data_IF_744824676466
#
_entry.id   IF_744824676466
#
_cell.length_a   1.000
_cell.length_b   1.000
_cell.length_c   1.000
_cell.angle_alpha   90.00
_cell.angle_beta   90.00
_cell.angle_gamma   90.00
#
_symmetry.space_group_name_H-M   'P 1'
#
loop_
_entity.id
_entity.type
_entity.pdbx_description
1 polymer ?
#
# COMPACT_ATOMS: atom_id res chain seq x y z
N UNK A 1 -7.05 -13.39 -4.31
CA UNK A 1 -6.00 -12.06 -4.55
C UNK A 1 -5.04 -12.67 -3.60
N UNK A 2 -3.56 -12.69 -3.67
CA UNK A 2 -2.27 -13.53 -3.10
C UNK A 2 -2.18 -12.85 -1.79
N UNK A 3 -2.05 -11.30 -1.76
CA UNK A 3 -1.20 -10.63 -0.97
C UNK A 3 -2.07 -9.50 -0.14
N UNK A 4 -2.87 -8.82 -1.43
CA UNK A 4 -4.02 -7.59 -0.55
C UNK A 4 -5.25 -8.19 -0.08
N UNK A 5 -6.44 -7.62 0.44
CA UNK A 5 -7.12 -8.18 0.96
C UNK A 5 -8.40 -7.62 -0.18
N UNK A 6 -9.46 -8.50 0.02
CA UNK A 6 -10.72 -8.10 -1.00
C UNK A 6 -10.92 -6.72 -1.75
N UNK A 7 -11.03 -5.83 -0.76
CA UNK A 7 -11.51 -4.55 -0.78
C UNK A 7 -10.40 -3.60 -1.47
N UNK A 8 -9.38 -3.68 -0.80
CA UNK A 8 -8.10 -2.80 -1.36
C UNK A 8 -7.89 -3.56 -2.79
N UNK A 9 -8.12 -4.65 -3.06
CA UNK A 9 -7.52 -5.49 -4.33
C UNK A 9 -9.00 -4.79 -5.39
N UNK A 10 -10.39 -4.58 -4.75
CA UNK A 10 -11.43 -3.90 -5.93
C UNK A 10 -10.87 -2.70 -6.11
N UNK A 11 -10.78 -1.88 -5.02
CA UNK A 11 -10.06 -0.78 -5.31
C UNK A 11 -9.06 -0.21 -6.24
N UNK A 12 -7.42 -0.98 -6.36
CA UNK A 12 -6.74 -1.44 -7.42
C UNK A 12 -7.79 -1.52 -8.98
N UNK A 13 -8.25 -2.45 -8.56
CA UNK A 13 -8.35 -2.91 -10.32
C UNK A 13 -10.12 -1.24 -10.47
N UNK A 14 -10.41 -0.50 -9.48
CA UNK A 14 -11.30 0.19 -9.92
C UNK A 14 -10.22 1.22 -10.78
N UNK A 15 -9.10 1.97 -10.05
CA UNK A 15 -8.41 2.81 -10.21
C UNK A 15 -7.30 2.28 -11.95
N UNK A 16 -6.99 0.94 -11.63
CA UNK A 16 -6.83 0.59 -13.14
C UNK A 16 -8.06 0.78 -14.43
N UNK A 17 -8.96 0.42 -14.32
CA UNK A 17 -10.03 0.35 -15.04
C UNK A 17 -10.20 2.28 -15.42
N UNK A 18 -10.25 3.15 -14.58
CA UNK A 18 -9.63 4.59 -14.70
C UNK A 18 -8.83 4.74 -15.74
N UNK A 19 -7.46 4.19 -15.27
CA UNK A 19 -6.46 4.17 -15.96
C UNK A 19 -6.07 4.24 -17.46
N UNK A 20 -6.94 3.41 -17.36
CA UNK A 20 -7.56 2.78 -18.99
C UNK A 20 -8.53 3.89 -19.81
N UNK A 21 -9.31 4.30 -19.22
CA UNK A 21 -10.58 5.01 -20.13
C UNK A 21 -9.90 6.24 -19.80
N UNK A 22 -9.59 6.83 -19.25
CA UNK A 22 -8.70 8.71 -18.80
C UNK A 22 -7.38 8.47 -20.07
N UNK A 23 -6.78 7.28 -20.28
CA UNK A 23 -5.72 7.18 -20.62
C UNK A 23 -4.40 8.10 -19.86
N UNK A 24 -5.05 7.84 -18.49
CA UNK A 24 -3.60 8.58 -17.77
C UNK A 24 -3.77 7.84 -16.26
N UNK A 25 -3.14 9.01 -15.24
CA UNK A 25 -3.31 8.80 -14.21
C UNK A 25 -4.66 8.94 -13.35
N UNK A 26 -4.73 8.16 -12.89
CA UNK A 26 -6.00 8.19 -11.82
C UNK A 26 -5.51 8.46 -10.24
N UNK A 27 -6.09 7.82 -8.73
CA UNK A 27 -6.06 8.34 -7.99
C UNK A 27 -4.48 7.99 -7.26
N UNK A 28 -3.63 6.90 -7.85
CA UNK A 28 -2.80 6.42 -7.85
C UNK A 28 -1.64 6.80 -8.40
N UNK A 29 -0.64 7.63 -7.97
CA UNK A 29 0.61 7.94 -9.25
C UNK A 29 1.45 7.80 -9.04
N UNK A 30 1.81 6.82 -8.13
CA UNK A 30 3.71 6.11 -7.35
C UNK A 30 3.57 4.55 -6.99
N UNK A 31 4.50 3.87 -7.07
CA UNK A 31 4.16 2.58 -6.42
C UNK A 31 3.78 2.42 -5.12
N UNK A 32 2.42 2.28 -4.27
CA UNK A 32 2.34 1.93 -3.17
C UNK A 32 3.31 1.22 -1.98
N UNK A 33 3.83 0.45 -2.71
CA UNK A 33 4.42 -0.59 -1.54
C UNK A 33 5.92 0.14 -0.96
N UNK A 34 6.23 1.08 -2.29
CA UNK A 34 7.45 1.93 -1.91
C UNK A 34 7.57 3.55 -1.45
N UNK A 35 6.47 3.73 -1.43
CA UNK A 35 5.75 4.98 -0.97
C UNK A 35 6.51 6.48 -1.83
N UNK A 36 6.84 5.91 -3.42
CA UNK A 36 7.58 6.08 -4.51
C UNK A 36 7.68 6.17 -6.00
N UNK A 37 7.93 7.35 -6.67
CA UNK A 37 7.94 7.14 -8.30
C UNK A 37 9.16 6.33 -8.83
N UNK A 38 10.30 6.54 -8.15
CA UNK A 38 11.49 5.45 -8.46
C UNK A 38 12.17 4.80 -7.63
N UNK A 39 12.05 3.61 -8.02
CA UNK A 39 13.47 2.80 -6.44
C UNK A 39 14.50 2.04 -7.19
N UNK A 40 15.16 1.87 -6.06
CA UNK A 40 16.35 1.08 -6.62
C UNK A 40 16.54 -0.83 -5.37
N UNK A 41 17.92 -1.31 -5.38
CA UNK A 41 17.36 -2.56 -4.86
C UNK A 41 17.62 -2.18 -3.35
N UNK A 42 15.86 -2.48 -2.66
CA UNK A 42 15.90 -2.86 -1.43
C UNK A 42 16.88 -3.08 -0.61
N UNK A 43 17.27 -3.05 0.28
CA UNK A 43 18.25 -3.66 1.59
C UNK A 43 17.88 -3.15 3.13
N UNK A 44 18.23 -3.85 3.84
CA UNK A 44 17.96 -3.98 5.39
C UNK A 44 16.48 -3.33 5.65
N UNK A 45 15.89 -4.14 4.70
CA UNK A 45 14.14 -4.91 5.31
C UNK A 45 14.25 -5.38 6.70
N UNK A 46 13.56 -4.63 7.36
CA UNK A 46 13.09 -5.29 9.29
C UNK A 46 11.34 -4.73 9.37
N UNK A 47 10.73 -5.50 9.43
CA UNK A 47 9.44 -5.98 9.77
C UNK A 47 9.35 -6.17 11.54
N UNK A 48 8.28 -5.26 12.02
CA UNK A 48 8.10 -5.43 13.38
C UNK A 48 6.83 -4.63 13.60
N UNK A 49 6.20 -5.85 14.72
CA UNK A 49 4.97 -5.86 15.06
C UNK A 49 4.65 -4.27 15.91
N UNK A 50 3.80 -3.13 15.39
CA UNK A 50 3.27 -2.51 16.50
C UNK A 50 2.65 -2.56 17.99
N UNK A 51 3.57 -1.95 19.24
CA UNK A 51 2.91 -2.52 20.67
C UNK A 51 1.78 -2.34 20.43
N UNK A 52 0.45 -3.15 21.02
CA UNK A 52 -0.94 -2.56 21.37
C UNK A 52 -1.62 -2.94 20.09
N UNK A 53 -1.16 -2.64 18.92
CA UNK A 53 -1.48 -2.97 17.63
C UNK A 53 -1.61 -4.28 16.69
N UNK A 54 -2.53 -5.27 17.19
CA UNK A 54 -1.87 -6.94 16.88
C UNK A 54 -2.00 -6.77 14.89
N UNK A 55 -2.72 -6.00 14.34
CA UNK A 55 -2.87 -5.56 13.29
C UNK A 55 -1.79 -5.30 12.26
N UNK A 56 -1.27 -4.04 13.32
CA UNK A 56 0.11 -2.89 12.49
C UNK A 56 1.58 -3.57 12.51
N UNK A 57 2.19 -3.28 11.11
CA UNK A 57 3.33 -4.02 11.26
C UNK A 57 4.31 -2.77 10.64
N UNK A 58 5.25 -2.12 11.34
CA UNK A 58 6.17 -1.18 10.55
C UNK A 58 7.09 -2.06 9.75
N UNK A 59 7.36 -1.48 8.49
CA UNK A 59 7.86 -1.98 7.75
C UNK A 59 9.16 -1.15 7.57
N UNK A 60 10.38 -1.50 7.55
CA UNK A 60 11.45 -0.55 7.51
C UNK A 60 12.42 -0.76 6.46
N UNK A 61 12.89 -0.14 5.57
CA UNK A 61 14.19 -0.49 4.04
C UNK A 61 15.00 0.15 4.23
N UNK A 62 15.90 -0.23 3.41
CA UNK A 62 16.62 1.00 2.74
C UNK A 62 16.62 0.70 0.64
N UNK A 63 15.92 2.09 0.48
CA UNK A 63 15.66 2.51 -1.00
C UNK A 63 16.13 4.09 -1.24
N UNK A 64 16.94 4.25 -1.88
CA UNK A 64 17.27 6.05 -2.22
C UNK A 64 17.23 6.80 -0.62
N UNK A 65 17.86 6.04 0.63
CA UNK A 65 17.69 6.73 1.83
C UNK A 65 16.81 5.52 2.65
N UNK A 66 16.62 5.57 3.73
CA UNK A 66 15.63 5.01 4.81
C UNK A 66 14.49 5.39 4.78
N UNK A 67 13.40 4.20 4.06
CA UNK A 67 12.01 4.37 4.61
C UNK A 67 11.27 2.99 5.04
N UNK A 68 10.22 4.28 5.87
CA UNK A 68 9.53 3.36 6.80
C UNK A 68 8.08 3.47 6.72
N UNK A 69 7.34 2.38 6.93
CA UNK A 69 5.45 2.51 6.59
C UNK A 69 5.06 1.49 7.35
N UNK A 70 4.15 2.04 7.31
CA UNK A 70 2.81 0.94 8.14
C UNK A 70 1.96 0.12 7.28
N UNK A 71 2.07 -1.07 7.55
CA UNK A 71 1.30 -1.98 6.86
C UNK A 71 0.24 -2.76 7.79
N UNK A 72 -1.08 -2.09 7.11
CA UNK A 72 -2.68 -2.71 8.14
C UNK A 72 -2.84 -4.30 7.22
N UNK A 73 -2.61 -4.91 8.33
CA UNK A 73 -3.08 -6.40 8.02
C UNK A 73 -4.02 -6.96 8.13
N UNK A 74 -5.50 -7.80 7.77
CA UNK A 74 -6.45 -8.36 8.16
C UNK A 74 -6.03 -10.01 8.03
N UNK A 75 -6.80 -10.62 9.02
CA UNK A 75 -6.94 -12.25 8.71
C UNK A 75 -7.92 -12.74 7.81
N UNK A 76 -8.11 -12.74 6.96
CA UNK A 76 -8.99 -13.79 5.91
C UNK A 76 -9.10 -14.83 6.09
N UNK A 77 -9.98 -15.49 5.90
CA UNK A 77 -9.86 -17.36 5.49
C UNK A 77 -8.85 -17.96 5.03
N UNK A 78 -8.24 -17.05 3.72
CA UNK A 78 -6.78 -17.52 2.97
C UNK A 78 -5.32 -17.17 3.84
N UNK A 79 -5.65 -16.81 4.72
CA UNK A 79 -4.53 -16.49 5.56
C UNK A 79 -4.62 -14.62 5.65
N UNK A 80 -3.52 -13.91 6.49
CA UNK A 80 -3.16 -12.46 6.38
C UNK A 80 -3.33 -12.15 5.05
N UNK A 81 -3.48 -10.85 4.92
CA UNK A 81 -3.66 -9.88 3.65
C UNK A 81 -3.66 -8.59 4.22
N UNK A 82 -3.11 -8.00 3.47
CA UNK A 82 -2.89 -6.14 3.33
C UNK A 82 -4.57 -5.59 3.53
N UNK A 83 -4.52 -4.47 4.20
CA UNK A 83 -5.78 -4.21 3.88
C UNK A 83 -5.48 -2.34 3.83
N UNK A 84 -4.19 -2.18 4.09
CA UNK A 84 -3.79 -0.71 3.91
C UNK A 84 -2.29 -0.67 4.14
N UNK A 85 -1.52 0.26 3.77
CA UNK A 85 -0.29 1.24 4.20
C UNK A 85 -0.77 2.73 4.27
N UNK A 86 -0.15 2.98 5.74
CA UNK A 86 -0.05 3.81 5.96
C UNK A 86 1.27 4.61 5.38
N UNK A 87 1.30 5.74 4.96
CA UNK A 87 2.53 6.27 4.49
C UNK A 87 3.60 7.54 5.74
N UNK A 88 4.78 7.60 5.32
CA UNK A 88 4.95 8.91 5.93
C UNK A 88 4.53 10.13 6.57
N UNK A 89 3.73 10.84 5.32
CA UNK A 89 2.97 11.34 4.99
C UNK A 89 1.65 11.23 3.82
N UNK A 90 0.96 12.22 4.20
CA UNK A 90 -0.83 12.06 3.55
C UNK A 90 -1.63 10.91 3.91
N UNK A 91 -2.26 10.90 2.83
CA UNK A 91 -3.45 9.63 3.00
C UNK A 91 -2.98 8.56 2.94
N UNK A 92 -3.36 7.26 3.95
CA UNK A 92 -3.22 5.52 3.67
C UNK A 92 -3.35 5.50 1.97
N UNK A 93 -2.84 4.24 1.34
CA UNK A 93 -3.32 3.91 0.47
C UNK A 93 -4.61 3.28 0.23
N UNK A 94 -5.49 3.10 1.09
CA UNK A 94 -6.67 2.62 1.30
C UNK A 94 -7.46 3.82 1.08
N UNK A 95 -7.03 4.94 1.77
CA UNK A 95 -7.82 6.22 1.68
C UNK A 95 -7.83 7.07 0.06
N UNK A 96 -6.48 6.86 -0.24
CA UNK A 96 -5.62 7.52 -1.62
C UNK A 96 -6.93 6.73 -2.80
N UNK A 97 -6.95 5.52 -3.17
CA UNK A 97 -7.78 4.55 -3.82
C UNK A 97 -8.97 4.78 -3.37
N UNK A 98 -9.69 5.16 -2.46
CA UNK A 98 -11.51 5.57 -1.99
C UNK A 98 -11.73 6.45 -2.82
N UNK A 99 -10.64 7.97 -2.98
CA UNK A 99 -11.34 9.00 -3.58
C UNK A 99 -12.10 8.35 -4.63
N UNK A 100 -13.16 9.79 -4.91
CA UNK A 100 -14.36 9.53 -6.08
C UNK A 100 -13.08 9.45 -7.08
N UNK A 101 -13.46 8.86 -8.29
CA UNK A 101 -12.80 8.73 -9.34
C UNK A 101 -13.75 9.10 -10.44
N UNK A 102 -13.28 10.39 -10.79
CA UNK A 102 -14.64 11.02 -11.73
C UNK A 102 -15.02 10.29 -13.65
#
# INVERSE_FOLDING_TARGET
SKYFDKELTALFLKDAECQKREQGVCNLDFDPIYDAQDFEKTTNLQITAVAGQPDLFKVTFTNLGTRTLVYKLTNTPSGWRISDIKYAEGPSLKETLSHEIK
#
